data_IF_191480688242
#
_entry.id   IF_191480688242
#
_cell.length_a   1.000
_cell.length_b   1.000
_cell.length_c   1.000
_cell.angle_alpha   90.00
_cell.angle_beta   90.00
_cell.angle_gamma   90.00
#
_symmetry.space_group_name_H-M   'P 1'
#
loop_
_entity.id
_entity.type
_entity.pdbx_description
1 polymer ?
#
# COMPACT_ATOMS: atom_id res chain seq x y z
N UNK A 1 3.82 25.59 -13.07
CA UNK A 1 3.64 26.63 -12.30
C UNK A 1 4.38 26.91 -10.83
N UNK A 2 4.34 28.22 -10.43
CA UNK A 2 5.23 28.52 -9.54
C UNK A 2 5.40 27.69 -7.98
N UNK A 3 5.72 26.62 -7.41
CA UNK A 3 5.40 26.30 -6.53
C UNK A 3 4.97 27.29 -4.95
N UNK A 4 5.34 28.57 -5.33
CA UNK A 4 5.08 29.17 -4.32
C UNK A 4 3.63 29.71 -4.71
N UNK A 5 3.18 30.05 -6.22
CA UNK A 5 2.24 30.29 -5.97
C UNK A 5 0.68 29.34 -5.34
N UNK A 6 1.27 28.10 -5.77
CA UNK A 6 0.21 26.90 -4.95
C UNK A 6 0.20 26.64 -3.63
N UNK A 7 1.76 26.96 -2.94
CA UNK A 7 1.31 27.32 -1.30
C UNK A 7 0.52 28.55 -0.78
N UNK A 8 0.80 29.52 -1.87
CA UNK A 8 -0.30 30.80 -1.36
C UNK A 8 -1.87 30.63 -1.42
N UNK A 9 -2.01 29.07 -2.81
CA UNK A 9 -3.04 29.20 -3.05
C UNK A 9 -4.01 28.06 -1.58
N UNK A 10 -2.73 27.84 -0.83
CA UNK A 10 -3.05 26.75 -0.06
C UNK A 10 -3.14 27.47 1.29
N UNK A 11 -2.36 28.45 1.30
CA UNK A 11 -2.46 30.04 2.34
C UNK A 11 -4.02 30.13 2.52
N UNK A 12 -4.30 30.73 1.01
CA UNK A 12 -5.66 30.62 0.79
C UNK A 12 -7.05 30.44 1.23
N UNK A 13 -6.87 28.86 1.35
CA UNK A 13 -7.67 28.14 2.02
C UNK A 13 -7.85 28.11 3.60
N UNK A 14 -6.45 28.19 3.94
CA UNK A 14 -6.16 28.10 5.55
C UNK A 14 -6.97 30.23 5.92
N UNK A 15 -8.08 30.30 5.39
CA UNK A 15 -8.49 31.07 6.44
C UNK A 15 -10.23 30.56 6.78
N UNK A 16 -11.13 31.79 7.29
CA UNK A 16 -12.53 30.80 7.48
C UNK A 16 -13.56 30.98 5.69
N UNK A 17 -13.19 31.36 4.91
CA UNK A 17 -14.00 31.64 3.66
C UNK A 17 -13.58 29.97 2.81
N UNK A 18 -13.19 29.10 3.39
CA UNK A 18 -13.63 27.98 2.73
C UNK A 18 -14.97 27.12 2.48
N UNK A 19 -16.02 27.69 3.67
CA UNK A 19 -17.46 28.01 3.58
C UNK A 19 -17.78 28.59 1.88
N UNK A 20 -16.82 29.80 1.57
CA UNK A 20 -17.49 30.53 0.28
C UNK A 20 -17.72 29.54 -1.17
N UNK A 21 -16.52 28.73 -0.90
CA UNK A 21 -16.35 27.59 -2.16
C UNK A 21 -17.13 26.81 -2.63
N UNK A 22 -17.49 25.89 -1.44
CA UNK A 22 -18.30 25.04 -1.43
C UNK A 22 -19.90 25.11 -1.07
N UNK A 23 -20.40 26.27 -0.09
CA UNK A 23 -21.72 26.09 0.20
C UNK A 23 -22.92 26.14 -0.93
N UNK A 24 -22.12 27.05 -2.33
CA UNK A 24 -23.22 27.06 -3.41
C UNK A 24 -23.57 25.73 -3.97
N UNK A 25 -22.98 24.73 -3.90
CA UNK A 25 -23.36 23.51 -4.70
C UNK A 25 -24.65 22.72 -3.50
N UNK A 26 -24.42 22.92 -2.46
CA UNK A 26 -25.15 21.70 -1.79
C UNK A 26 -25.99 22.38 -0.59
N UNK A 27 -26.96 23.13 -0.33
CA UNK A 27 -27.51 23.95 0.53
C UNK A 27 -28.11 22.93 2.31
N UNK A 28 -28.05 21.63 2.07
CA UNK A 28 -28.91 21.26 2.55
C UNK A 28 -28.10 20.18 3.56
N UNK A 29 -26.74 20.39 3.09
CA UNK A 29 -25.55 18.48 4.13
C UNK A 29 -24.85 19.57 4.47
N UNK A 30 -24.13 18.66 5.22
CA UNK A 30 -22.62 18.94 6.48
C UNK A 30 -20.98 18.76 5.95
N UNK A 31 -20.61 19.84 5.68
CA UNK A 31 -19.11 20.02 5.14
C UNK A 31 -18.26 19.24 6.77
N UNK A 32 -17.40 18.35 6.48
CA UNK A 32 -16.11 18.25 7.17
C UNK A 32 -15.16 18.46 6.36
N UNK A 33 -14.03 18.87 6.85
CA UNK A 33 -12.69 18.75 6.44
C UNK A 33 -11.52 18.59 6.89
N UNK A 34 -10.53 18.05 6.44
CA UNK A 34 -9.25 16.97 6.52
C UNK A 34 -8.18 18.20 6.03
N UNK A 35 -7.12 18.90 6.46
CA UNK A 35 -5.78 19.52 5.99
C UNK A 35 -4.63 18.63 6.81
N UNK A 36 -3.84 18.05 5.93
CA UNK A 36 -2.25 17.35 6.52
C UNK A 36 -1.36 18.35 5.69
N UNK A 37 -0.18 18.87 6.55
CA UNK A 37 1.16 18.86 6.55
C UNK A 37 1.95 17.52 6.97
N UNK A 38 2.54 17.50 5.89
CA UNK A 38 3.26 15.97 6.03
C UNK A 38 4.77 16.40 5.84
N UNK A 39 6.08 16.08 6.85
CA UNK A 39 7.59 16.13 6.11
C UNK A 39 7.85 14.64 6.36
N UNK A 40 8.62 14.21 6.10
CA UNK A 40 9.40 13.37 5.75
C UNK A 40 10.85 13.66 5.28
N UNK A 41 11.73 12.58 6.27
CA UNK A 41 13.07 12.53 6.19
C UNK A 41 13.54 11.80 6.53
N UNK A 42 14.94 11.07 5.40
CA UNK A 42 15.59 10.11 5.31
C UNK A 42 16.92 9.96 5.86
N UNK A 43 17.25 9.21 6.41
CA UNK A 43 18.88 8.84 7.08
C UNK A 43 19.50 9.04 5.94
N UNK A 44 19.46 8.23 5.02
CA UNK A 44 20.37 8.59 3.89
C UNK A 44 19.98 9.29 2.24
N UNK A 45 20.37 9.04 1.50
CA UNK A 45 20.26 9.52 -0.19
C UNK A 45 19.29 8.30 -0.88
N UNK A 46 18.61 8.24 -1.70
CA UNK A 46 17.76 7.10 -2.24
C UNK A 46 18.88 6.42 -3.15
N UNK A 47 18.92 5.34 -3.03
CA UNK A 47 19.51 4.15 -4.17
C UNK A 47 20.40 4.77 -5.25
N UNK A 48 19.20 5.59 -5.92
CA UNK A 48 19.06 6.51 -7.33
C UNK A 48 19.38 7.69 -7.51
N UNK A 49 20.24 8.07 -6.06
CA UNK A 49 19.71 9.77 -5.87
C UNK A 49 18.42 10.51 -5.66
N UNK A 50 17.73 10.29 -4.65
CA UNK A 50 16.56 10.34 -4.23
C UNK A 50 16.86 11.39 -3.24
N UNK A 51 15.93 12.55 -2.93
CA UNK A 51 15.94 13.43 -2.11
C UNK A 51 15.75 12.85 -0.56
N UNK A 52 17.19 13.60 0.55
CA UNK A 52 16.53 12.89 1.85
C UNK A 52 15.41 13.62 2.54
N UNK A 53 14.39 14.16 1.69
CA UNK A 53 13.51 14.95 2.93
C UNK A 53 12.84 15.61 1.25
N UNK A 54 11.27 15.17 1.99
CA UNK A 54 10.25 15.78 1.47
C UNK A 54 9.17 16.40 2.78
N UNK A 55 8.35 17.53 1.62
CA UNK A 55 7.50 18.06 2.23
C UNK A 55 6.17 17.75 1.35
N UNK A 56 4.83 17.18 2.11
CA UNK A 56 3.62 17.63 1.30
C UNK A 56 2.87 18.12 1.79
N UNK A 57 1.24 18.42 1.47
CA UNK A 57 0.05 18.59 1.35
C UNK A 57 -1.05 18.21 0.90
N UNK A 58 -1.93 17.64 1.83
CA UNK A 58 -2.90 17.50 1.26
C UNK A 58 -4.31 17.90 1.96
N UNK A 59 -5.05 17.71 1.28
CA UNK A 59 -6.45 18.06 1.90
C UNK A 59 -8.13 17.41 1.03
N UNK A 60 -8.36 16.87 2.25
CA UNK A 60 -9.91 16.60 1.85
C UNK A 60 -10.97 17.30 2.21
N UNK A 61 -11.69 17.26 1.38
CA UNK A 61 -13.17 17.62 2.12
C UNK A 61 -14.36 16.58 2.24
N UNK A 62 -15.11 16.08 2.56
CA UNK A 62 -16.55 15.16 3.11
C UNK A 62 -17.96 16.05 3.19
N UNK A 63 -18.31 15.99 2.47
CA UNK A 63 -20.33 16.36 2.42
C UNK A 63 -20.72 15.15 1.91
N UNK A 64 -21.34 15.55 3.45
CA UNK A 64 -22.93 14.22 3.98
C UNK A 64 -24.11 15.01 3.84
N UNK A 65 -24.98 14.28 3.19
CA UNK A 65 -26.62 14.78 2.93
C UNK A 65 -27.07 13.18 3.28
N UNK A 66 -28.54 13.82 4.49
CA UNK A 66 -29.43 12.78 4.35
C UNK A 66 -30.64 13.39 3.80
N UNK A 67 -31.83 12.32 3.22
CA UNK A 67 -33.21 12.48 3.32
C UNK A 67 -33.95 10.95 3.30
N UNK A 68 -35.38 11.42 3.65
CA UNK A 68 -36.63 10.52 3.84
C UNK A 68 -36.07 9.83 5.26
N UNK A 69 -36.11 10.71 6.31
CA UNK A 69 -35.80 10.28 7.77
C UNK A 69 -34.72 9.29 8.18
N UNK A 70 -33.43 9.61 6.87
CA UNK A 70 -32.20 8.88 6.93
C UNK A 70 -32.39 7.30 6.38
N UNK A 71 -33.08 7.05 5.79
CA UNK A 71 -32.99 5.71 4.90
C UNK A 71 -32.03 6.21 3.68
N UNK A 72 -32.37 7.14 3.37
CA UNK A 72 -31.25 7.63 1.65
C UNK A 72 -29.94 8.98 2.39
N UNK A 73 -28.97 8.79 1.54
CA UNK A 73 -27.57 9.62 2.00
C UNK A 73 -27.14 9.96 0.87
N UNK A 74 -26.13 10.99 0.76
CA UNK A 74 -25.24 10.85 -0.32
C UNK A 74 -24.12 11.51 0.08
N UNK A 75 -22.88 10.74 0.10
CA UNK A 75 -21.29 11.38 0.06
C UNK A 75 -20.79 11.37 -0.60
N UNK A 76 -19.77 12.79 -0.81
CA UNK A 76 -19.14 13.05 -1.80
C UNK A 76 -17.62 13.38 -1.09
N UNK A 77 -16.26 12.63 -1.55
CA UNK A 77 -15.24 12.65 -0.69
C UNK A 77 -14.10 13.48 -1.68
N UNK A 78 -14.08 14.45 -2.05
CA UNK A 78 -12.89 14.99 -3.15
C UNK A 78 -11.68 14.83 -2.30
N UNK A 79 -10.36 14.66 -2.90
CA UNK A 79 -9.09 14.81 -2.20
C UNK A 79 -8.08 14.86 -3.11
N UNK A 80 -7.19 16.11 -2.54
CA UNK A 80 -5.49 17.12 -3.17
C UNK A 80 -4.91 16.77 -2.53
N UNK A 81 -3.80 15.94 -3.31
CA UNK A 81 -2.24 15.97 -2.79
C UNK A 81 -1.38 16.91 -4.02
N UNK A 82 -0.41 17.69 -2.73
CA UNK A 82 0.52 18.14 -3.31
C UNK A 82 2.05 17.80 -2.89
N UNK A 83 3.14 17.01 -3.54
CA UNK A 83 4.04 16.99 -2.97
C UNK A 83 5.02 17.85 -3.44
N UNK A 84 6.29 17.62 -2.58
CA UNK A 84 7.37 18.81 -2.84
C UNK A 84 8.09 18.12 -4.60
N UNK A 85 8.62 16.68 -4.20
CA UNK A 85 9.39 15.71 -4.61
C UNK A 85 8.80 15.01 -5.94
N UNK A 86 7.90 14.22 -5.65
CA UNK A 86 7.60 13.14 -6.49
C UNK A 86 6.02 13.86 -6.69
N UNK A 87 6.43 14.09 -8.36
CA UNK A 87 4.91 14.61 -9.31
C UNK A 87 4.26 13.18 -9.50
N UNK A 88 4.53 12.35 -9.08
CA UNK A 88 3.45 10.97 -9.31
C UNK A 88 2.48 10.92 -7.54
N UNK A 89 2.80 11.51 -6.87
CA UNK A 89 2.16 11.40 -5.63
C UNK A 89 1.37 13.00 -5.14
N UNK A 90 1.34 14.13 -6.41
CA UNK A 90 0.29 15.12 -6.93
C UNK A 90 -0.46 15.00 -7.41
N UNK A 91 -1.79 14.41 -6.87
CA UNK A 91 -2.75 14.36 -7.92
C UNK A 91 -4.11 14.61 -6.90
N UNK A 92 -5.26 14.95 -7.80
CA UNK A 92 -6.90 14.90 -7.48
C UNK A 92 -7.27 13.36 -7.65
N UNK A 93 -8.20 13.16 -6.67
CA UNK A 93 -8.78 11.79 -6.51
C UNK A 93 -10.25 12.49 -6.37
N UNK A 94 -10.96 11.70 -6.57
CA UNK A 94 -12.33 11.69 -6.04
C UNK A 94 -12.13 10.24 -4.90
N UNK A 95 -12.20 10.20 -3.78
CA UNK A 95 -11.86 9.22 -2.95
C UNK A 95 -13.42 8.49 -2.62
N UNK A 96 -14.64 9.24 -2.73
CA UNK A 96 -16.04 8.53 -2.81
C UNK A 96 -16.54 9.79 -3.18
N UNK A 97 -18.12 9.08 -3.90
CA UNK A 97 -19.23 9.77 -4.46
C UNK A 97 -19.79 9.18 -4.54
N UNK A 98 -21.21 8.68 -3.09
CA UNK A 98 -21.92 7.41 -4.01
C UNK A 98 -23.40 8.20 -3.02
N UNK A 99 -24.38 7.23 -3.32
CA UNK A 99 -25.51 7.31 -3.04
C UNK A 99 -26.02 5.86 -2.29
N UNK A 100 -26.28 5.78 -0.98
CA UNK A 100 -26.53 4.63 0.60
C UNK A 100 -28.00 4.44 0.26
N UNK A 101 -28.99 3.45 1.08
CA UNK A 101 -29.99 3.38 1.00
C UNK A 101 -30.16 2.30 1.53
N UNK A 102 -30.83 2.55 3.42
CA UNK A 102 -31.17 1.31 3.80
C UNK A 102 -32.52 1.09 4.27
N UNK A 103 -32.78 0.06 4.06
CA UNK A 103 -34.21 -0.45 4.03
C UNK A 103 -33.97 -1.23 5.55
N UNK A 104 -35.18 -1.95 5.25
CA UNK A 104 -35.53 -2.87 6.94
C UNK A 104 -34.58 -4.07 7.09
N UNK A 105 -33.95 -4.15 6.30
CA UNK A 105 -33.14 -6.25 5.80
C UNK A 105 -32.21 -5.97 4.86
N UNK A 106 -31.91 -4.58 4.36
CA UNK A 106 -31.48 -4.63 3.10
C UNK A 106 -30.55 -3.29 3.00
N UNK A 107 -29.60 -3.14 2.51
CA UNK A 107 -28.69 -1.80 2.45
C UNK A 107 -28.38 -1.58 0.80
N UNK A 108 -28.15 -0.67 0.45
CA UNK A 108 -27.20 -0.65 -0.70
C UNK A 108 -26.32 0.83 -1.24
N UNK A 109 -25.43 0.32 -1.69
CA UNK A 109 -24.40 2.12 -2.14
C UNK A 109 -24.12 1.41 -3.74
N UNK A 110 -24.35 2.80 -4.37
CA UNK A 110 -23.94 2.93 -5.36
C UNK A 110 -23.52 4.28 -6.10
N UNK A 111 -22.06 4.10 -6.71
CA UNK A 111 -21.28 5.35 -6.88
C UNK A 111 -19.84 4.88 -6.51
N UNK A 112 -19.26 5.93 -5.99
CA UNK A 112 -17.40 5.76 -6.04
C UNK A 112 -17.30 5.40 -4.52
N UNK A 113 -16.83 4.18 -4.37
CA UNK A 113 -16.43 4.37 -2.50
C UNK A 113 -15.59 3.48 -2.73
N UNK A 114 -14.86 3.38 -0.93
CA UNK A 114 -13.92 1.71 -0.49
C UNK A 114 -14.36 0.97 0.54
N UNK A 115 -13.99 0.06 -0.22
CA UNK A 115 -14.56 -1.37 0.86
C UNK A 115 -13.20 -2.00 1.33
N UNK A 116 -13.52 -2.06 2.55
CA UNK A 116 -12.44 -3.12 3.17
C UNK A 116 -12.90 -4.35 3.72
N UNK A 117 -12.19 -5.30 3.71
CA UNK A 117 -12.15 -6.58 4.36
C UNK A 117 -10.67 -6.99 4.87
N UNK A 118 -10.91 -7.50 6.26
CA UNK A 118 -9.62 -8.32 6.86
C UNK A 118 -9.54 -7.63 8.50
N UNK A 119 -9.34 -8.40 9.77
CA UNK A 119 -8.85 -8.45 11.10
C UNK A 119 -7.46 -8.15 11.05
N UNK A 120 -6.83 -8.84 10.38
CA UNK A 120 -5.36 -9.36 10.85
C UNK A 120 -4.54 -7.56 10.77
N UNK A 121 -3.57 -7.01 11.46
CA UNK A 121 -2.68 -5.68 11.28
C UNK A 121 -1.67 -5.69 10.54
N UNK A 122 -1.36 -6.41 10.25
CA UNK A 122 -0.54 -6.43 9.19
C UNK A 122 0.04 -6.32 7.96
N UNK A 123 -0.91 -7.16 7.20
CA UNK A 123 -1.55 -7.44 6.13
C UNK A 123 -3.00 -8.43 6.14
N UNK A 124 -3.71 -7.27 4.81
CA UNK A 124 -5.08 -8.29 4.64
C UNK A 124 -5.52 -8.65 3.40
N UNK A 125 -4.60 -10.22 3.92
CA UNK A 125 -4.80 -11.24 2.87
C UNK A 125 -6.46 -10.81 1.69
N UNK A 126 -7.34 -10.92 2.36
CA UNK A 126 -8.55 -11.30 1.87
C UNK A 126 -9.03 -9.90 1.10
N UNK A 127 -8.50 -8.61 1.49
CA UNK A 127 -8.78 -7.60 1.22
C UNK A 127 -8.59 -6.67 -0.71
N UNK A 128 -9.62 -7.35 -1.21
CA UNK A 128 -9.42 -7.30 -2.69
C UNK A 128 -10.01 -6.56 -3.85
N UNK A 129 -11.29 -5.88 -2.78
CA UNK A 129 -12.41 -5.44 -4.08
C UNK A 129 -11.90 -4.05 -4.70
N UNK A 130 -11.02 -3.09 -3.63
CA UNK A 130 -10.64 -1.87 -4.16
C UNK A 130 -9.03 -2.22 -4.76
N UNK A 131 -8.51 -1.39 -5.25
CA UNK A 131 -7.05 -1.18 -5.33
C UNK A 131 -6.29 -0.59 -4.73
N UNK A 132 -4.84 -0.83 -4.04
CA UNK A 132 -4.40 0.04 -3.07
C UNK A 132 -3.55 0.97 -3.97
N UNK A 133 -3.73 2.25 -2.78
CA UNK A 133 -3.10 3.59 -3.32
C UNK A 133 -2.13 3.94 -2.99
N UNK A 134 -0.35 3.10 -3.54
CA UNK A 134 0.83 3.31 -2.90
C UNK A 134 1.48 4.38 -2.93
N UNK A 135 1.01 5.41 -3.46
CA UNK A 135 1.57 6.87 -3.13
C UNK A 135 0.74 7.19 -2.31
N UNK A 136 -0.05 7.10 -1.72
CA UNK A 136 -0.91 8.16 -0.72
C UNK A 136 -0.58 7.49 0.83
N UNK A 137 -0.10 5.63 1.00
CA UNK A 137 0.34 5.14 2.07
C UNK A 137 1.08 3.86 1.41
N UNK A 138 1.08 2.77 2.47
CA UNK A 138 1.44 1.43 2.40
C UNK A 138 0.89 0.61 1.65
N UNK A 139 0.43 -0.70 2.23
CA UNK A 139 -0.65 -1.52 1.55
C UNK A 139 -1.92 -1.38 2.27
N UNK A 140 -1.82 -0.15 3.42
CA UNK A 140 -3.69 -0.47 3.18
C UNK A 140 -4.43 0.81 3.25
N UNK A 141 -3.58 1.76 2.59
CA UNK A 141 -4.69 3.08 1.51
C UNK A 141 -4.98 2.81 0.21
N UNK A 142 -6.06 2.72 -0.45
CA UNK A 142 -7.22 2.65 -1.18
C UNK A 142 -7.63 3.56 -2.05
N UNK A 143 -8.00 3.26 -3.22
CA UNK A 143 -8.58 3.77 -4.33
C UNK A 143 -9.96 3.49 -4.44
N UNK A 144 -10.85 4.41 -4.36
CA UNK A 144 -12.02 4.58 -4.76
C UNK A 144 -12.23 3.97 -5.88
N UNK A 145 -13.51 2.86 -5.89
CA UNK A 145 -13.52 2.59 -7.34
C UNK A 145 -15.53 2.44 -7.36
N UNK A 146 -15.71 2.57 -9.06
CA UNK A 146 -17.34 2.37 -9.19
C UNK A 146 -17.71 1.33 -8.93
N UNK A 147 -18.80 1.18 -7.87
CA UNK A 147 -19.24 -0.30 -7.36
C UNK A 147 -20.52 0.08 -6.94
N UNK A 148 -21.52 -0.83 -7.12
CA UNK A 148 -22.87 -1.10 -6.54
C UNK A 148 -22.90 -2.53 -5.43
N UNK A 149 -22.89 -1.75 -4.19
CA UNK A 149 -23.15 -2.60 -3.68
C UNK A 149 -24.64 -3.31 -3.07
N UNK A 150 -25.07 -4.35 -2.65
CA UNK A 150 -25.88 -4.82 -1.91
C UNK A 150 -26.12 -5.88 -0.86
N UNK A 151 -26.43 -5.40 0.21
CA UNK A 151 -25.72 -5.86 1.71
C UNK A 151 -27.19 -6.57 2.15
N UNK A 152 -27.68 -7.58 2.30
CA UNK A 152 -29.06 -8.41 2.70
C UNK A 152 -28.68 -9.13 4.20
N UNK A 153 -29.44 -8.50 4.73
CA UNK A 153 -29.53 -8.84 6.93
C UNK A 153 -30.37 -10.04 6.92
N UNK A 154 -29.78 -11.21 7.03
CA UNK A 154 -30.47 -12.60 7.50
C UNK A 154 -30.06 -12.90 9.33
N UNK A 155 -31.13 -13.91 9.34
CA UNK A 155 -30.53 -14.72 10.89
C UNK A 155 -29.62 -15.47 10.92
N UNK A 156 -29.27 -15.98 10.09
CA UNK A 156 -28.04 -16.22 9.29
C UNK A 156 -26.71 -15.87 8.58
N UNK A 157 -26.72 -14.40 9.30
CA UNK A 157 -25.94 -13.08 8.91
C UNK A 157 -26.18 -12.54 7.77
N UNK A 158 -25.04 -12.02 7.32
CA UNK A 158 -24.84 -10.74 6.10
C UNK A 158 -24.71 -11.36 4.65
N UNK A 159 -25.15 -11.03 3.88
CA UNK A 159 -24.98 -11.10 2.39
C UNK A 159 -24.77 -10.61 1.58
N UNK A 160 -23.58 -9.69 1.24
CA UNK A 160 -22.97 -8.72 0.50
C UNK A 160 -22.67 -9.42 -0.38
N UNK A 161 -23.09 -8.42 -1.93
CA UNK A 161 -22.63 -8.87 -3.13
C UNK A 161 -22.05 -7.32 -3.72
N UNK A 162 -20.99 -7.57 -4.41
CA UNK A 162 -20.55 -6.24 -5.23
C UNK A 162 -20.61 -6.52 -6.53
N UNK A 163 -21.05 -5.42 -7.35
CA UNK A 163 -20.58 -5.58 -8.71
C UNK A 163 -20.13 -4.06 -9.27
N UNK A 164 -18.42 -4.41 -9.47
CA UNK A 164 -17.22 -3.11 -9.89
C UNK A 164 -17.84 -2.85 -11.67
N UNK A 165 -17.26 -1.89 -11.66
CA UNK A 165 -17.69 -1.29 -13.47
C UNK A 165 -15.83 -0.34 -13.62
N UNK A 166 -15.06 -0.88 -14.47
CA UNK A 166 -13.92 -0.86 -15.07
C UNK A 166 -12.86 -1.06 -13.47
N UNK A 167 -11.58 -0.55 -13.80
CA UNK A 167 -10.52 -0.73 -13.19
C UNK A 167 -9.70 0.29 -12.86
N UNK A 168 -9.29 0.56 -11.75
CA UNK A 168 -8.11 1.07 -11.76
C UNK A 168 -6.99 1.17 -11.49
N UNK A 169 -5.78 1.14 -11.83
CA UNK A 169 -4.55 1.01 -12.21
C UNK A 169 -3.89 1.21 -10.84
N UNK A 170 -3.06 0.07 -9.63
CA UNK A 170 -1.86 1.32 -8.78
C UNK A 170 -1.72 1.94 -8.64
N UNK A 171 -1.42 2.93 -8.34
CA UNK A 171 -0.49 3.82 -8.24
C UNK A 171 1.06 3.72 -7.71
N UNK A 172 1.88 4.83 -8.12
CA UNK A 172 3.63 4.15 -7.81
C UNK A 172 4.04 5.00 -7.64
N UNK A 173 5.01 4.89 -6.74
CA UNK A 173 5.92 6.03 -6.44
C UNK A 173 6.54 6.70 -8.21
N UNK A 174 7.07 7.77 -8.49
CA UNK A 174 7.92 8.75 -9.22
C UNK A 174 9.54 8.35 -9.20
N UNK A 175 9.95 8.66 -10.44
CA UNK A 175 11.31 8.24 -10.20
C UNK A 175 11.89 9.56 -9.35
N UNK A 176 11.99 10.24 -8.70
CA UNK A 176 12.23 11.21 -7.78
C UNK A 176 11.97 10.63 -6.51
N UNK A 177 10.79 10.17 -6.55
CA UNK A 177 10.14 9.34 -5.01
C UNK A 177 11.03 8.39 -4.54
N UNK A 178 10.09 8.61 -3.07
CA UNK A 178 11.13 7.26 -2.13
C UNK A 178 10.05 6.37 -1.79
N UNK A 179 10.53 5.60 -1.02
CA UNK A 179 9.70 3.93 -1.09
C UNK A 179 9.50 3.17 -2.56
N UNK A 180 10.16 3.82 -3.70
CA UNK A 180 9.74 3.08 -5.11
C UNK A 180 10.77 2.27 -5.08
N UNK A 181 10.32 0.88 -5.91
CA UNK A 181 10.69 0.43 -6.53
C UNK A 181 11.82 0.46 -7.70
N UNK A 182 13.34 -0.53 -7.87
CA UNK A 182 14.18 0.27 -8.17
C UNK A 182 14.33 0.15 -9.45
N UNK A 183 13.32 0.06 -10.24
CA UNK A 183 12.82 0.70 -11.27
C UNK A 183 11.75 1.03 -11.65
N UNK A 184 11.13 2.25 -12.12
CA UNK A 184 10.65 2.96 -12.17
C UNK A 184 9.28 1.99 -13.20
N UNK A 185 8.01 2.14 -12.49
CA UNK A 185 6.83 1.45 -12.99
C UNK A 185 6.12 2.62 -13.67
N UNK A 186 5.93 2.42 -15.03
CA UNK A 186 5.01 3.13 -16.42
C UNK A 186 4.07 2.23 -15.81
N UNK A 187 2.88 3.36 -15.08
CA UNK A 187 1.67 3.36 -14.97
C UNK A 187 0.89 3.35 -16.21
N UNK A 188 1.38 4.75 -16.97
CA UNK A 188 0.43 4.96 -18.17
C UNK A 188 0.86 4.19 -19.51
N UNK A 189 1.26 2.90 -19.49
CA UNK A 189 1.23 1.92 -20.15
C UNK A 189 1.22 0.49 -19.96
N UNK A 190 -0.06 0.69 -18.96
CA UNK A 190 -0.50 -0.76 -17.87
C UNK A 190 -1.18 -1.25 -19.08
N UNK A 191 -1.01 -2.43 -19.39
CA UNK A 191 -2.01 -4.02 -19.87
C UNK A 191 -2.52 -4.77 -19.58
N UNK A 192 -3.40 -5.26 -20.06
CA UNK A 192 -4.42 -6.36 -19.76
C UNK A 192 -4.19 -7.55 -20.63
N UNK A 193 -4.31 -8.95 -19.67
CA UNK A 193 -4.06 -9.67 -20.10
C UNK A 193 -5.27 -11.00 -19.84
N UNK A 194 -6.41 -11.11 -20.36
CA UNK A 194 -7.49 -12.17 -20.35
C UNK A 194 -8.80 -10.68 -19.35
N UNK A 195 -8.35 -9.66 -19.76
CA UNK A 195 -9.36 -8.44 -18.98
C UNK A 195 -9.18 -7.46 -19.60
N UNK A 196 -9.54 -6.35 -19.31
CA UNK A 196 -9.77 -4.87 -19.99
C UNK A 196 -9.94 -3.69 -18.43
N UNK A 197 -9.44 -2.75 -19.19
CA UNK A 197 -9.85 -1.60 -18.21
C UNK A 197 -11.34 -0.90 -17.63
N UNK A 198 -12.01 -1.97 -18.60
CA UNK A 198 -13.93 -1.33 -18.41
C UNK A 198 -14.59 -2.28 -17.87
N UNK A 199 -13.39 -3.58 -17.48
CA UNK A 199 -13.73 -5.25 -16.99
C UNK A 199 -15.27 -4.76 -15.62
N UNK A 200 -15.92 -5.73 -15.83
CA UNK A 200 -16.59 -6.02 -14.91
C UNK A 200 -16.27 -7.02 -13.97
N UNK A 201 -15.65 -6.84 -12.51
CA UNK A 201 -15.42 -6.93 -11.46
C UNK A 201 -16.52 -7.90 -10.50
N UNK A 202 -16.76 -8.85 -9.67
CA UNK A 202 -17.59 -8.92 -9.10
C UNK A 202 -17.02 -9.87 -7.63
N UNK A 203 -18.11 -9.65 -6.44
CA UNK A 203 -17.54 -10.17 -5.58
C UNK A 203 -19.00 -10.55 -4.22
N UNK A 204 -18.75 -11.34 -3.55
CA UNK A 204 -19.70 -12.05 -2.87
C UNK A 204 -19.26 -12.34 -1.57
N UNK A 205 -20.03 -11.65 -0.13
CA UNK A 205 -19.12 -12.09 1.44
C UNK A 205 -19.99 -12.56 1.54
N UNK A 206 -20.04 -13.67 2.63
CA UNK A 206 -21.00 -13.92 3.44
C UNK A 206 -20.26 -13.71 5.07
N UNK A 207 -21.11 -13.26 5.91
CA UNK A 207 -20.30 -12.83 7.39
C UNK A 207 -21.45 -13.59 8.14
N UNK A 208 -20.92 -13.92 9.51
CA UNK A 208 -22.06 -14.34 10.15
C UNK A 208 -21.26 -14.49 11.94
N UNK A 209 -22.10 -13.87 13.18
CA UNK A 209 -21.63 -14.00 14.18
C UNK A 209 -21.88 -15.60 14.45
N UNK A 210 -21.17 -16.31 15.17
CA UNK A 210 -21.38 -17.94 15.56
C UNK A 210 -21.65 -17.77 17.37
N UNK A 211 -22.22 -17.82 18.09
CA UNK A 211 -22.24 -17.78 19.33
C UNK A 211 -22.30 -16.23 19.74
N UNK A 212 -21.54 -15.84 20.88
CA UNK A 212 -21.09 -14.97 21.42
C UNK A 212 -19.39 -13.92 21.29
N UNK A 213 -18.86 -15.40 20.70
CA UNK A 213 -17.69 -14.48 20.36
C UNK A 213 -16.63 -14.91 19.21
N UNK A 214 -16.97 -15.10 18.38
CA UNK A 214 -16.51 -16.04 16.95
C UNK A 214 -17.24 -15.40 15.91
N UNK A 215 -16.86 -14.70 15.57
CA UNK A 215 -17.23 -14.03 13.87
C UNK A 215 -16.34 -14.52 12.54
N UNK A 216 -17.04 -15.56 11.57
CA UNK A 216 -16.64 -16.07 10.15
C UNK A 216 -17.17 -15.05 9.33
N UNK A 217 -16.45 -14.60 8.12
CA UNK A 217 -16.67 -14.56 7.24
C UNK A 217 -16.10 -15.48 5.69
N UNK A 218 -16.65 -15.40 4.80
CA UNK A 218 -15.93 -16.05 3.69
C UNK A 218 -16.23 -15.51 2.46
N UNK A 219 -15.81 -14.90 1.75
CA UNK A 219 -15.66 -14.27 0.41
C UNK A 219 -15.26 -15.08 -0.75
N UNK A 220 -15.41 -14.45 -1.91
CA UNK A 220 -15.47 -14.85 -3.51
C UNK A 220 -15.60 -13.71 -4.06
N UNK A 221 -14.46 -13.62 -5.06
CA UNK A 221 -13.74 -12.24 -5.65
C UNK A 221 -13.63 -13.26 -7.18
N UNK A 222 -13.99 -12.17 -8.30
CA UNK A 222 -13.66 -13.06 -9.54
C UNK A 222 -13.63 -11.51 -10.42
N UNK A 223 -12.39 -11.11 -10.90
CA UNK A 223 -12.22 -10.42 -11.83
C UNK A 223 -10.93 -9.54 -12.11
N UNK A 224 -10.27 -8.34 -12.20
CA UNK A 224 -8.92 -7.81 -12.68
C UNK A 224 -8.20 -7.80 -11.26
N UNK A 225 -6.90 -8.71 -11.47
CA UNK A 225 -5.99 -9.21 -10.47
C UNK A 225 -5.84 -7.53 -9.79
N UNK A 226 -5.68 -7.57 -8.42
CA UNK A 226 -5.51 -5.92 -7.85
C UNK A 226 -3.89 -6.17 -7.64
N UNK A 227 -2.79 -7.17 -7.85
CA UNK A 227 -1.85 -7.52 -8.12
C UNK A 227 -0.99 -7.83 -9.36
N UNK A 228 -0.40 -6.51 -10.05
CA UNK A 228 0.11 -6.64 -11.57
C UNK A 228 0.91 -7.57 -11.35
N UNK A 229 1.71 -8.02 -12.61
CA UNK A 229 3.35 -8.42 -12.68
C UNK A 229 3.74 -7.64 -13.12
N UNK A 230 4.77 -7.86 -13.70
CA UNK A 230 5.51 -6.41 -14.35
C UNK A 230 6.38 -6.41 -15.57
N UNK A 231 6.00 -6.11 -16.67
CA UNK A 231 6.66 -6.69 -17.55
C UNK A 231 7.82 -5.78 -18.43
N UNK A 232 8.94 -5.93 -18.26
CA UNK A 232 10.50 -5.25 -19.17
C UNK A 232 10.08 -4.34 -19.93
N UNK A 233 10.45 -3.18 -20.55
CA UNK A 233 9.58 -2.49 -21.86
C UNK A 233 10.63 -2.70 -22.53
N UNK A 234 11.63 -3.29 -22.38
CA UNK A 234 13.03 -3.74 -22.98
C UNK A 234 14.06 -2.53 -24.17
N UNK A 235 13.76 -1.41 -23.04
CA UNK A 235 14.85 -0.15 -23.40
C UNK A 235 15.76 -0.13 -22.20
N UNK A 236 16.70 -0.25 -22.34
CA UNK A 236 18.12 -0.09 -21.10
C UNK A 236 18.59 1.17 -21.38
N UNK A 237 18.03 2.15 -21.58
CA UNK A 237 18.23 3.28 -21.87
C UNK A 237 17.53 4.66 -21.33
N UNK A 238 16.20 3.86 -20.73
CA UNK A 238 15.00 4.38 -19.70
C UNK A 238 14.55 2.85 -19.46
N UNK A 239 15.00 2.29 -18.45
CA UNK A 239 14.36 0.86 -17.79
C UNK A 239 12.97 1.50 -17.41
N UNK A 240 12.12 0.86 -17.66
CA UNK A 240 10.77 0.67 -16.83
C UNK A 240 10.33 -0.91 -17.09
N UNK A 241 9.16 -0.78 -15.98
CA UNK A 241 8.45 -1.82 -15.43
C UNK A 241 7.32 -1.60 -16.28
N UNK A 242 6.27 -2.27 -16.77
CA UNK A 242 5.01 -1.85 -17.51
C UNK A 242 3.98 -3.22 -16.46
N UNK A 243 3.00 -2.24 -15.93
CA UNK A 243 2.70 -3.26 -15.11
C UNK A 243 1.22 -3.98 -16.02
N UNK A 244 1.56 -5.31 -15.71
CA UNK A 244 0.17 -6.25 -16.33
C UNK A 244 -0.71 -6.88 -15.88
N UNK A 245 -2.42 -6.48 -15.73
CA UNK A 245 -3.00 -7.05 -15.15
C UNK A 245 -3.75 -7.94 -15.67
N UNK A 246 -4.15 -9.20 -14.92
CA UNK A 246 -4.50 -10.46 -15.61
C UNK A 246 -5.92 -10.60 -14.85
N UNK A 247 -6.52 -11.74 -15.44
CA UNK A 247 -7.70 -12.39 -14.48
C UNK A 247 -7.40 -13.04 -13.27
N UNK A 248 -8.41 -13.09 -12.24
CA UNK A 248 -8.43 -14.00 -11.10
C UNK A 248 -9.38 -14.16 -10.49
N UNK A 249 -9.75 -15.22 -9.67
CA UNK A 249 -10.75 -15.53 -9.22
C UNK A 249 -9.93 -15.95 -7.98
N UNK A 250 -10.42 -15.67 -6.64
CA UNK A 250 -10.06 -15.67 -5.19
C UNK A 250 -10.78 -16.24 -4.14
N UNK A 251 -10.81 -17.14 -3.54
CA UNK A 251 -11.62 -17.12 -2.14
C UNK A 251 -10.40 -16.58 -1.39
N UNK A 252 -12.04 -16.57 -0.07
CA UNK A 252 -11.73 -15.55 1.20
C UNK A 252 -11.91 -16.39 2.19
N UNK A 253 -11.04 -16.71 3.69
CA UNK A 253 -11.80 -17.12 4.94
C UNK A 253 -10.91 -15.99 6.05
N UNK A 254 -12.56 -15.96 6.91
CA UNK A 254 -11.87 -14.67 7.81
C UNK A 254 -12.23 -15.13 8.99
N UNK A 255 -11.34 -15.10 10.20
CA UNK A 255 -12.46 -15.30 11.50
C UNK A 255 -11.42 -14.89 12.58
N UNK A 256 -12.58 -14.37 13.32
CA UNK A 256 -12.37 -13.32 15.06
C UNK A 256 -12.53 -13.98 16.14
N UNK A 257 -12.18 -14.35 16.74
CA UNK A 257 -12.11 -15.10 18.23
C UNK A 257 -11.86 -14.20 19.15
N UNK A 258 -12.61 -13.70 20.35
CA UNK A 258 -12.55 -12.86 21.04
C UNK A 258 -12.94 -13.19 22.34
N UNK A 259 -12.00 -13.31 23.26
CA UNK A 259 -12.25 -14.11 24.80
C UNK A 259 -11.68 -13.42 25.69
N UNK A 260 -12.19 -12.99 26.96
CA UNK A 260 -11.22 -12.58 28.20
C UNK A 260 -10.11 -11.69 27.89
N UNK A 261 -9.64 -10.96 27.00
CA UNK A 261 -8.87 -9.66 26.44
C UNK A 261 -7.77 -10.50 25.46
N UNK A 262 -8.14 -11.59 25.24
CA UNK A 262 -7.59 -12.42 23.73
C UNK A 262 -8.41 -12.08 22.95
N UNK A 263 -7.61 -11.62 21.28
CA UNK A 263 -8.37 -11.83 20.26
C UNK A 263 -7.16 -12.90 19.00
N UNK A 264 -7.82 -13.53 18.71
CA UNK A 264 -7.39 -14.33 17.33
C UNK A 264 -7.91 -14.44 16.36
N UNK A 265 -7.24 -13.95 15.13
CA UNK A 265 -7.33 -13.79 13.95
C UNK A 265 -7.29 -14.89 13.10
N UNK A 266 -7.31 -14.83 12.10
CA UNK A 266 -7.37 -15.87 10.68
C UNK A 266 -7.41 -15.24 9.76
N UNK A 267 -7.14 -15.13 8.92
CA UNK A 267 -7.04 -14.37 7.39
C UNK A 267 -6.67 -15.78 6.50
N UNK A 268 -7.44 -15.94 5.27
CA UNK A 268 -6.76 -17.53 4.24
C UNK A 268 -7.28 -16.78 3.17
N UNK A 269 -6.24 -17.16 2.10
CA UNK A 269 -6.84 -16.79 0.32
C UNK A 269 -6.37 -17.83 0.34
N UNK A 270 -7.30 -18.63 -1.02
CA UNK A 270 -6.98 -18.88 -2.56
C UNK A 270 -7.07 -18.33 -4.01
N UNK A 271 -5.84 -18.25 -4.89
CA UNK A 271 -5.54 -17.79 -5.32
C UNK A 271 -5.77 -18.42 -7.15
N UNK A 272 -6.52 -18.08 -7.84
CA UNK A 272 -6.51 -18.64 -9.04
C UNK A 272 -6.19 -17.71 -10.39
N UNK A 273 -5.09 -17.69 -11.40
CA UNK A 273 -5.31 -16.84 -12.00
C UNK A 273 -4.85 -17.66 -13.59
N UNK A 274 -4.38 -17.15 -14.90
CA UNK A 274 -4.01 -17.59 -15.75
C UNK A 274 -2.30 -18.19 -15.71
N UNK A 275 -1.65 -17.42 -14.89
CA UNK A 275 -0.26 -16.87 -14.41
C UNK A 275 -0.04 -18.15 -13.34
N UNK A 276 -0.37 -17.83 -12.55
CA UNK A 276 -0.44 -18.47 -11.15
C UNK A 276 -1.39 -19.31 -10.43
N UNK A 277 -1.72 -19.73 -9.37
CA UNK A 277 -2.15 -20.54 -8.27
C UNK A 277 -1.27 -20.70 -7.07
N UNK A 278 -1.71 -20.26 -5.88
CA UNK A 278 -1.20 -20.66 -4.99
C UNK A 278 -2.56 -20.23 -3.55
N UNK A 279 -1.96 -20.35 -2.19
CA UNK A 279 -2.49 -20.45 -1.58
C UNK A 279 -1.76 -19.13 -0.31
N UNK A 280 -2.36 -18.55 0.75
CA UNK A 280 -1.44 -17.51 1.55
C UNK A 280 -2.52 -17.40 2.81
N UNK A 281 -1.66 -17.44 4.11
CA UNK A 281 -2.94 -17.27 5.44
C UNK A 281 -1.99 -16.39 6.35
N UNK A 282 -2.51 -15.52 7.17
CA UNK A 282 -2.32 -14.97 8.15
C UNK A 282 -2.65 -14.76 9.42
N UNK A 283 -2.41 -15.54 10.35
CA UNK A 283 -2.49 -15.90 11.42
C UNK A 283 -1.93 -15.25 12.54
N UNK A 284 -3.31 -15.00 13.58
CA UNK A 284 -2.91 -13.57 14.60
C UNK A 284 -3.18 -13.61 15.60
N UNK A 285 -2.35 -13.46 16.93
CA UNK A 285 -3.15 -13.18 18.59
C UNK A 285 -2.73 -12.06 19.03
N UNK A 286 -3.64 -11.30 19.53
CA UNK A 286 -3.42 -10.35 20.95
C UNK A 286 -3.89 -10.71 21.93
N UNK A 287 -3.42 -10.11 22.89
CA UNK A 287 -3.78 -9.85 24.22
C UNK A 287 -3.59 -8.47 24.59
N UNK A 288 -4.99 -7.82 25.21
CA UNK A 288 -4.79 -6.83 26.00
C UNK A 288 -4.72 -6.70 27.37
N UNK A 289 -3.63 -6.05 28.61
CA UNK A 289 -3.33 -5.83 29.45
C UNK A 289 -4.42 -4.72 29.71
N UNK A 290 -5.24 -4.34 30.74
CA UNK A 290 -6.13 -3.05 30.61
C UNK A 290 -5.72 -2.36 31.88
N UNK A 291 -5.75 -1.23 31.73
CA UNK A 291 -5.77 -0.72 33.28
C UNK A 291 -4.65 -0.43 34.19
N UNK A 292 -3.29 -1.01 33.44
CA UNK A 292 -1.66 -1.41 33.13
C UNK A 292 -1.30 -0.38 34.31
N UNK A 293 -0.59 -0.60 36.06
CA UNK A 293 -0.47 0.24 36.91
C UNK A 293 -1.49 0.81 37.64
N UNK A 294 -2.98 0.38 37.47
CA UNK A 294 -4.46 1.05 38.16
C UNK A 294 -4.31 2.34 37.38
N UNK A 295 -3.78 2.83 36.35
CA UNK A 295 -4.26 3.45 35.43
C UNK A 295 -4.92 3.31 34.57
N UNK A 296 -5.37 4.32 33.35
CA UNK A 296 -5.94 4.59 32.25
C UNK A 296 -5.94 3.97 31.09
N UNK A 297 -4.28 3.24 31.26
CA UNK A 297 -3.47 2.83 29.78
C UNK A 297 -4.04 1.57 29.89
N UNK A 298 -3.87 1.06 28.44
CA UNK A 298 -3.95 -0.10 28.21
C UNK A 298 -2.68 -0.61 27.18
N UNK A 299 -2.12 -1.92 27.44
CA UNK A 299 -1.29 -2.21 26.53
C UNK A 299 -2.17 -3.56 25.88
N UNK A 300 -1.93 -3.89 24.81
CA UNK A 300 -1.94 -4.91 23.71
C UNK A 300 -0.74 -5.34 23.28
N UNK A 301 -0.61 -6.66 23.23
CA UNK A 301 0.57 -7.42 22.41
C UNK A 301 0.06 -7.88 21.53
N UNK A 302 1.03 -7.89 20.14
CA UNK A 302 0.23 -8.04 18.93
C UNK A 302 1.72 -9.41 18.42
N UNK A 303 0.89 -10.52 18.23
CA UNK A 303 1.71 -11.27 17.09
C UNK A 303 1.47 -12.08 16.01
N UNK A 304 0.98 -11.80 15.27
CA UNK A 304 1.41 -12.20 13.41
C UNK A 304 1.87 -13.39 12.90
N UNK A 305 1.70 -14.69 12.49
CA UNK A 305 2.91 -14.97 11.30
C UNK A 305 1.82 -14.89 10.36
N UNK A 306 2.83 -15.09 8.96
CA UNK A 306 2.44 -14.69 7.50
C UNK A 306 2.76 -15.78 7.29
N UNK A 307 2.20 -16.80 6.16
CA UNK A 307 2.39 -17.37 5.26
C UNK A 307 2.16 -17.66 3.79
N UNK A 308 2.77 -17.38 2.38
CA UNK A 308 2.67 -17.23 1.56
C UNK A 308 3.02 -18.71 0.52
N UNK A 309 2.44 -19.25 -0.20
CA UNK A 309 3.05 -20.20 -0.49
C UNK A 309 3.76 -20.18 -1.63
N UNK A 310 4.01 -19.32 -2.59
CA UNK A 310 4.85 -18.90 -3.63
C UNK A 310 6.11 -18.93 -2.88
N UNK A 311 6.52 -19.05 -1.50
CA UNK A 311 7.65 -18.33 -1.49
C UNK A 311 8.88 -16.95 -2.06
N UNK A 312 9.63 -17.02 -2.47
CA UNK A 312 10.61 -15.95 -2.90
C UNK A 312 10.23 -15.50 -4.20
N UNK A 313 9.25 -16.25 -4.80
CA UNK A 313 8.53 -15.91 -6.27
C UNK A 313 7.07 -14.64 -6.14
N UNK A 314 6.65 -14.67 -5.04
CA UNK A 314 5.78 -13.80 -4.23
C UNK A 314 6.32 -12.24 -4.75
N UNK A 315 5.22 -11.47 -5.14
CA UNK A 315 5.57 -9.89 -5.68
C UNK A 315 6.00 -8.80 -3.97
N UNK A 316 5.42 -9.95 -2.67
CA UNK A 316 5.05 -9.52 -1.72
C UNK A 316 6.54 -9.41 -0.75
N UNK A 317 6.40 -8.58 0.25
CA UNK A 317 7.60 -9.35 1.39
C UNK A 317 7.52 -10.12 2.53
N UNK A 318 6.05 -10.39 2.50
CA UNK A 318 5.17 -11.36 3.44
C UNK A 318 4.99 -12.81 3.04
N UNK A 319 5.87 -13.53 2.91
CA UNK A 319 5.67 -15.05 2.77
C UNK A 319 5.94 -15.99 4.07
N UNK A 320 7.12 -16.06 4.76
CA UNK A 320 7.28 -16.63 6.00
C UNK A 320 8.08 -15.80 7.49
N UNK A 321 7.11 -15.26 7.61
CA UNK A 321 7.29 -13.38 8.38
C UNK A 321 6.41 -13.96 9.53
N UNK A 322 7.21 -13.61 10.56
CA UNK A 322 6.59 -12.50 11.68
C UNK A 322 6.46 -11.31 12.22
N UNK A 323 5.15 -11.26 11.99
CA UNK A 323 4.66 -9.76 12.86
C UNK A 323 4.89 -9.55 13.71
N UNK A 324 5.24 -8.52 15.27
CA UNK A 324 5.26 -8.71 16.66
C UNK A 324 5.33 -7.09 16.77
N UNK A 325 4.17 -7.10 17.76
CA UNK A 325 4.00 -5.44 18.35
C UNK A 325 3.34 -5.26 19.24
N UNK A 326 3.00 -3.83 19.53
CA UNK A 326 2.51 -3.42 20.57
C UNK A 326 1.75 -2.37 20.84
N UNK A 327 0.35 -2.39 21.25
CA UNK A 327 -0.42 -0.79 21.26
C UNK A 327 -0.32 -0.64 22.77
N UNK A 328 -0.28 0.72 22.67
CA UNK A 328 -0.20 1.60 23.71
C UNK A 328 -1.16 2.83 23.94
N UNK A 329 -2.28 2.56 24.40
CA UNK A 329 -3.27 3.53 24.53
C UNK A 329 -3.86 4.17 25.80
N UNK A 330 -3.81 5.00 25.40
CA UNK A 330 -3.54 6.00 26.93
C UNK A 330 -4.99 6.77 27.58
N UNK A 331 -6.19 6.19 26.79
CA UNK A 331 -7.36 6.62 27.06
C UNK A 331 -7.77 7.74 27.47
N UNK A 332 -6.92 8.62 27.38
CA UNK A 332 -7.41 10.50 27.46
C UNK A 332 -8.34 10.80 26.68
N UNK A 333 -8.89 11.97 26.85
CA UNK A 333 -9.46 12.90 25.71
C UNK A 333 -8.97 13.43 24.26
N UNK A 334 -7.36 12.91 24.44
CA UNK A 334 -6.97 13.27 23.30
C UNK A 334 -6.21 11.92 22.74
N UNK A 335 -7.10 10.80 22.74
CA UNK A 335 -6.58 9.80 21.92
C UNK A 335 -5.22 9.37 22.01
N UNK A 336 -4.46 9.49 22.91
CA UNK A 336 -2.98 9.10 22.84
C UNK A 336 -2.85 8.10 22.45
N UNK A 337 -1.99 7.40 21.44
CA UNK A 337 -2.20 5.99 20.84
C UNK A 337 -0.16 5.84 20.95
N UNK A 338 0.16 5.22 21.26
CA UNK A 338 1.51 4.63 20.23
C UNK A 338 1.64 3.15 20.27
N UNK A 339 1.72 2.69 18.37
CA UNK A 339 2.11 1.33 18.48
C UNK A 339 3.16 1.37 17.77
N UNK A 340 4.11 -0.04 18.41
CA UNK A 340 5.56 -0.37 17.97
C UNK A 340 5.43 -1.73 17.24
N UNK A 341 5.75 -1.84 16.32
CA UNK A 341 5.84 -2.97 15.25
C UNK A 341 7.03 -3.29 15.35
N UNK A 342 7.19 -4.53 14.48
CA UNK A 342 8.12 -4.79 13.24
C UNK A 342 7.76 -6.01 12.92
N UNK A 343 8.19 -6.22 11.67
CA UNK A 343 8.01 -7.65 10.82
C UNK A 343 9.73 -7.95 10.43
N UNK A 344 9.61 -9.55 10.71
CA UNK A 344 10.86 -10.20 11.02
C UNK A 344 10.87 -11.28 9.77
N UNK A 345 11.91 -11.68 8.77
CA UNK A 345 11.72 -12.74 8.46
C UNK A 345 12.95 -13.66 8.81
N UNK A 346 12.73 -15.09 9.37
CA UNK A 346 13.64 -15.47 10.17
C UNK A 346 14.76 -16.42 9.13
N UNK A 347 14.01 -17.06 7.51
CA UNK A 347 14.98 -17.53 6.68
C UNK A 347 16.17 -16.37 6.01
N UNK A 348 15.77 -14.96 6.20
CA UNK A 348 16.83 -13.91 5.59
C UNK A 348 17.57 -13.28 6.57
N UNK A 349 16.83 -13.23 7.68
CA UNK A 349 17.21 -12.06 8.82
C UNK A 349 17.14 -10.71 8.20
N UNK A 350 16.40 -10.42 7.44
CA UNK A 350 15.44 -9.14 7.19
C UNK A 350 14.40 -8.95 7.96
N UNK A 351 14.56 -7.59 8.76
CA UNK A 351 13.23 -7.25 9.64
C UNK A 351 13.00 -5.75 9.32
N UNK A 352 12.23 -5.29 9.79
CA UNK A 352 11.48 -4.03 9.40
C UNK A 352 11.14 -3.48 10.58
N UNK A 353 11.42 -2.54 11.16
CA UNK A 353 10.45 -2.15 12.31
C UNK A 353 10.12 -0.36 12.04
N UNK A 354 8.43 -0.29 12.66
CA UNK A 354 8.04 0.92 12.44
C UNK A 354 7.30 1.52 14.10
N UNK A 355 7.44 2.38 14.01
CA UNK A 355 6.76 3.21 15.13
C UNK A 355 5.73 4.27 14.47
N UNK A 356 4.61 4.35 15.10
CA UNK A 356 3.60 5.43 14.96
C UNK A 356 3.21 5.72 16.48
N UNK A 357 3.20 7.17 16.60
CA UNK A 357 2.59 7.69 17.47
C UNK A 357 1.94 8.82 17.22
N UNK A 358 0.04 8.70 17.71
CA UNK A 358 -0.71 9.85 17.21
C UNK A 358 -1.09 10.80 19.04
N UNK A 359 -1.69 11.85 18.61
CA UNK A 359 -1.88 12.55 19.56
C UNK A 359 -2.78 13.86 18.97
N UNK A 360 -4.16 14.07 19.88
CA UNK A 360 -4.94 15.26 19.39
C UNK A 360 -4.77 16.49 19.92
N UNK A 361 -4.24 17.85 19.45
CA UNK A 361 -3.86 19.24 20.17
C UNK A 361 -5.03 19.91 20.18
N UNK A 362 -5.83 19.91 21.56
CA UNK A 362 -6.83 20.89 21.25
C UNK A 362 -8.11 19.83 20.35
N UNK A 363 -8.95 21.04 20.20
CA UNK A 363 -10.64 20.18 19.73
C UNK A 363 -9.99 20.06 18.36
N UNK A 364 -9.36 20.56 17.22
CA UNK A 364 -8.99 20.81 15.60
C UNK A 364 -7.66 19.67 15.29
N UNK A 365 -6.92 19.87 16.28
CA UNK A 365 -5.88 19.63 15.20
C UNK A 365 -4.84 18.10 16.12
N UNK A 366 -4.26 17.00 15.07
CA UNK A 366 -3.84 15.93 15.23
C UNK A 366 -2.43 16.40 14.79
N UNK A 367 -1.51 15.41 15.64
CA UNK A 367 -0.17 15.42 14.93
C UNK A 367 -0.01 13.69 14.87
N UNK A 368 0.64 13.19 14.37
CA UNK A 368 1.37 12.19 13.90
C UNK A 368 2.63 11.72 14.03
N UNK A 369 3.18 10.76 14.11
CA UNK A 369 4.40 10.86 13.98
C UNK A 369 5.28 9.39 14.05
N UNK A 370 5.92 9.18 12.76
CA UNK A 370 5.63 7.83 12.11
C UNK A 370 6.93 7.70 11.48
N UNK A 371 8.32 6.24 12.52
CA UNK A 371 9.64 6.06 11.80
C UNK A 371 9.35 4.79 11.56
N UNK A 372 10.04 4.45 10.47
CA UNK A 372 10.56 3.03 9.60
C UNK A 372 11.67 2.72 9.94
N UNK A 373 12.19 2.00 10.35
CA UNK A 373 14.09 1.40 10.32
C UNK A 373 13.70 -0.10 9.67
N UNK A 374 14.75 -0.61 8.46
CA UNK A 374 15.15 -1.48 7.92
C UNK A 374 16.83 -2.35 8.65
N UNK A 375 16.10 -2.66 9.93
CA UNK A 375 17.42 -3.03 10.42
C UNK A 375 18.31 -4.03 10.55
N UNK A 376 17.52 -5.06 10.04
CA UNK A 376 18.41 -6.17 9.48
C UNK A 376 18.55 -6.56 8.51
N UNK A 377 19.57 -6.62 7.64
CA UNK A 377 20.11 -6.63 6.15
C UNK A 377 21.33 -7.77 6.27
N UNK A 378 20.35 -8.81 5.81
CA UNK A 378 21.14 -10.34 5.26
C UNK A 378 22.32 -9.62 4.50
N UNK A 379 23.21 -10.31 5.17
CA UNK A 379 24.65 -9.60 4.42
C UNK A 379 24.95 -10.65 2.86
N UNK A 380 24.68 -9.90 1.99
CA UNK A 380 24.65 -10.95 0.47
C UNK A 380 26.15 -10.76 0.35
N UNK A 381 26.97 -12.11 -0.22
CA UNK A 381 28.20 -11.99 -0.56
C UNK A 381 28.28 -11.57 -2.00
N UNK A 382 28.37 -10.15 -1.99
CA UNK A 382 28.43 -9.81 -3.50
C UNK A 382 29.94 -10.06 -4.18
N UNK A 383 29.52 -10.31 -5.30
CA UNK A 383 30.50 -10.90 -5.93
C UNK A 383 31.74 -9.32 -6.18
N UNK A 384 32.79 -9.93 -6.35
CA UNK A 384 34.19 -8.86 -6.10
C UNK A 384 34.46 -8.65 -7.64
N UNK A 385 33.85 -9.47 -8.45
CA UNK A 385 34.74 -9.52 -9.80
C UNK A 385 33.72 -9.70 -10.71
N UNK A 386 33.85 -8.82 -11.73
CA UNK A 386 32.41 -8.79 -13.14
C UNK A 386 32.34 -10.36 -13.08
N UNK A 387 32.90 -11.13 -12.98
CA UNK A 387 32.92 -12.59 -13.60
C UNK A 387 31.99 -13.57 -12.09
N UNK A 388 32.52 -13.35 -11.16
CA UNK A 388 31.55 -13.80 -9.77
C UNK A 388 30.00 -12.96 -9.68
N UNK A 389 30.04 -11.54 -10.40
CA UNK A 389 28.55 -11.61 -10.40
C UNK A 389 27.79 -12.00 -11.13
N UNK A 390 28.38 -11.56 -12.79
CA UNK A 390 27.92 -12.39 -14.27
C UNK A 390 26.99 -13.68 -13.14
N UNK A 391 27.99 -14.81 -12.75
CA UNK A 391 27.67 -15.86 -12.72
C UNK A 391 26.42 -15.71 -11.79
N UNK A 392 26.64 -15.16 -10.73
CA UNK A 392 25.46 -14.84 -9.65
C UNK A 392 24.36 -14.27 -10.25
N UNK A 393 24.20 -13.62 -11.31
CA UNK A 393 22.86 -13.18 -12.12
C UNK A 393 22.31 -13.77 -13.02
N UNK A 394 23.58 -15.15 -13.69
CA UNK A 394 22.98 -15.96 -14.28
C UNK A 394 22.00 -17.22 -13.44
N UNK A 395 22.32 -17.17 -12.53
CA UNK A 395 22.16 -18.25 -11.24
C UNK A 395 20.49 -17.77 -10.66
N UNK A 396 20.63 -16.54 -10.44
CA UNK A 396 19.31 -15.40 -9.69
C UNK A 396 17.86 -15.46 -10.17
N UNK A 397 17.70 -16.30 -10.94
CA UNK A 397 16.92 -16.42 -11.76
C UNK A 397 16.02 -14.93 -12.88
N UNK A 398 16.88 -14.32 -12.11
CA UNK A 398 16.82 -12.49 -12.53
C UNK A 398 16.47 -12.88 -14.41
N UNK A 399 17.46 -14.10 -15.16
CA UNK A 399 16.95 -14.72 -16.22
C UNK A 399 15.93 -15.42 -16.47
N UNK A 400 14.95 -15.03 -16.34
CA UNK A 400 13.91 -16.12 -16.63
C UNK A 400 14.05 -17.21 -17.86
N UNK A 401 13.32 -17.98 -18.00
CA UNK A 401 13.26 -18.52 -19.19
C UNK A 401 13.33 -17.91 -20.69
N UNK A 402 12.47 -16.42 -20.51
CA UNK A 402 12.37 -16.12 -21.35
C UNK A 402 13.84 -15.39 -22.14
N UNK A 403 14.96 -14.79 -21.16
CA UNK A 403 16.02 -14.05 -21.57
C UNK A 403 16.96 -15.04 -21.78
N UNK A 404 17.43 -15.41 -23.40
CA UNK A 404 18.33 -16.43 -23.28
C UNK A 404 19.75 -16.03 -22.73
N UNK A 405 20.62 -16.92 -21.79
CA UNK A 405 21.94 -16.83 -21.70
C UNK A 405 22.67 -16.24 -22.90
N UNK A 406 22.38 -16.35 -24.39
CA UNK A 406 23.06 -16.11 -25.29
C UNK A 406 22.46 -14.52 -25.51
N UNK A 407 21.09 -13.91 -25.62
CA UNK A 407 20.81 -12.46 -25.28
C UNK A 407 21.31 -12.45 -23.84
N UNK A 408 21.53 -12.52 -22.65
CA UNK A 408 22.30 -11.62 -21.75
C UNK A 408 23.75 -11.29 -21.61
N UNK A 409 24.36 -12.73 -22.58
CA UNK A 409 25.99 -12.27 -23.19
C UNK A 409 25.99 -11.78 -24.08
N UNK A 410 24.90 -11.04 -25.05
CA UNK A 410 24.48 -10.74 -26.47
C UNK A 410 23.80 -8.97 -26.03
N UNK A 411 23.46 -9.23 -25.07
CA UNK A 411 23.14 -7.81 -24.32
C UNK A 411 24.12 -7.48 -23.56
N UNK A 412 25.27 -7.88 -22.90
CA UNK A 412 26.34 -7.34 -22.37
C UNK A 412 27.71 -7.24 -23.51
N UNK A 413 27.69 -8.06 -24.69
CA UNK A 413 27.91 -8.11 -25.88
C UNK A 413 28.15 -6.71 -26.82
N UNK A 414 26.71 -6.61 -26.80
CA UNK A 414 26.25 -4.87 -27.67
C UNK A 414 26.41 -3.90 -26.79
N UNK A 415 26.34 -3.84 -25.73
CA UNK A 415 26.56 -3.14 -24.70
C UNK A 415 28.45 -2.35 -24.65
N UNK A 416 28.90 -3.61 -24.82
CA UNK A 416 30.08 -3.51 -24.98
C UNK A 416 30.39 -3.15 -26.63
N UNK A 417 29.89 -3.41 -27.51
CA UNK A 417 30.31 -3.45 -28.78
C UNK A 417 29.42 -1.93 -29.36
N UNK A 418 28.15 -1.85 -29.83
CA UNK A 418 28.08 -0.90 -29.89
C UNK A 418 28.03 0.51 -29.42
N UNK A 419 28.55 0.66 -28.41
CA UNK A 419 28.92 1.95 -27.92
C UNK A 419 30.63 2.01 -27.01
N UNK A 420 31.16 0.52 -26.95
CA UNK A 420 32.23 0.51 -26.30
C UNK A 420 32.28 1.44 -24.76
N UNK A 421 33.12 1.26 -24.11
CA UNK A 421 33.33 1.95 -22.93
C UNK A 421 33.15 3.37 -23.11
N UNK A 422 31.97 3.97 -23.98
CA UNK A 422 31.36 5.62 -24.10
C UNK A 422 30.13 5.67 -23.38
N UNK A 423 29.40 4.73 -22.86
CA UNK A 423 28.58 5.15 -21.55
C UNK A 423 29.34 5.34 -20.27
N UNK A 424 30.78 5.25 -20.06
CA UNK A 424 31.46 5.61 -18.90
C UNK A 424 32.04 7.18 -18.99
N UNK A 425 31.44 7.54 -20.48
CA UNK A 425 32.39 9.10 -20.80
C UNK A 425 30.48 10.03 -20.75
N UNK A 426 29.60 9.73 -20.65
CA UNK A 426 28.69 10.55 -20.50
C UNK A 426 28.47 11.02 -18.93
N UNK A 427 29.36 10.65 -17.97
CA UNK A 427 29.74 11.41 -16.76
C UNK A 427 29.73 10.67 -15.51
N UNK A 428 29.14 9.23 -15.21
CA UNK A 428 28.39 8.85 -14.20
C UNK A 428 29.54 8.12 -13.72
N UNK A 429 29.96 6.91 -14.65
CA UNK A 429 30.70 5.88 -14.02
C UNK A 429 32.44 5.98 -14.89
N UNK A 430 33.39 6.58 -13.46
CA UNK A 430 34.40 6.71 -14.19
C UNK A 430 35.49 5.83 -13.84
N UNK A 431 35.60 4.76 -13.35
CA UNK A 431 36.57 3.44 -12.63
C UNK A 431 35.82 1.95 -12.79
N UNK A 432 36.95 0.97 -12.69
CA UNK A 432 36.28 0.00 -12.62
C UNK A 432 35.61 -0.28 -11.15
N UNK A 433 36.43 0.27 -10.63
CA UNK A 433 35.48 0.29 -9.19
C UNK A 433 34.05 0.61 -8.78
N UNK A 434 33.77 1.75 -9.77
CA UNK A 434 32.11 2.24 -10.14
C UNK A 434 31.78 1.20 -10.96
N UNK A 435 31.67 0.62 -12.08
CA UNK A 435 31.65 -0.48 -12.38
C UNK A 435 31.15 -1.70 -12.08
N UNK A 436 32.30 -2.10 -10.66
CA UNK A 436 31.72 -3.01 -9.93
C UNK A 436 30.58 -2.79 -9.19
N UNK A 437 30.55 -1.65 -8.65
CA UNK A 437 29.62 -1.00 -7.28
C UNK A 437 28.20 -1.30 -8.00
N UNK A 438 28.59 -0.50 -9.77
CA UNK A 438 26.79 -1.01 -10.16
C UNK A 438 26.28 -2.01 -10.29
N UNK A 439 27.62 -3.11 -11.03
CA UNK A 439 26.50 -4.30 -10.71
C UNK A 439 26.89 -5.37 -9.81
N UNK A 440 27.06 -4.60 -8.43
CA UNK A 440 26.98 -5.27 -7.16
C UNK A 440 25.17 -4.83 -7.09
N UNK A 441 25.29 -3.55 -7.15
CA UNK A 441 23.64 -2.71 -7.13
C UNK A 441 22.58 -3.93 -7.70
N UNK A 442 23.02 -4.45 -8.96
CA UNK A 442 22.16 -4.81 -10.03
C UNK A 442 22.28 -6.42 -9.08
N UNK A 443 23.29 -6.65 -8.69
CA UNK A 443 22.90 -8.21 -8.00
C UNK A 443 21.74 -8.17 -7.04
N UNK A 444 22.33 -7.06 -5.79
CA UNK A 444 21.62 -6.81 -5.15
C UNK A 444 19.71 -7.36 -5.22
N UNK A 445 19.32 -6.30 -6.49
CA UNK A 445 18.19 -6.26 -6.89
C UNK A 445 17.56 -7.43 -7.53
N UNK A 446 18.56 -8.40 -7.68
CA UNK A 446 18.17 -9.85 -8.38
C UNK A 446 17.57 -11.18 -7.40
N UNK A 447 17.98 -10.54 -5.97
CA UNK A 447 18.42 -11.66 -4.88
C UNK A 447 16.60 -11.23 -4.74
N UNK A 448 15.49 -12.56 -5.42
CA UNK A 448 14.36 -12.60 -5.07
C UNK A 448 13.98 -13.15 -3.26
N UNK A 449 15.11 -13.64 -3.25
CA UNK A 449 15.09 -13.80 -1.49
C UNK A 449 15.50 -12.87 -0.34
N UNK A 450 15.81 -11.78 -0.99
CA UNK A 450 16.16 -10.67 0.21
C UNK A 450 15.47 -9.13 -0.56
N UNK A 451 14.49 -8.99 -0.53
CA UNK A 451 13.48 -8.39 -1.01
C UNK A 451 13.09 -6.89 -0.04
N UNK A 452 13.72 -6.73 0.96
CA UNK A 452 13.64 -5.11 2.14
C UNK A 452 15.18 -4.98 1.82
N UNK A 453 16.21 -5.71 1.72
CA UNK A 453 17.75 -4.95 0.77
C UNK A 453 17.62 -3.64 -0.46
N UNK A 454 15.95 -3.73 -1.07
CA UNK A 454 15.91 -2.58 -1.63
C UNK A 454 15.48 -1.35 -1.30
N UNK A 455 15.27 -1.48 0.01
CA UNK A 455 14.50 -0.18 0.54
C UNK A 455 15.77 0.31 1.88
N UNK A 456 17.25 -0.40 1.31
CA UNK A 456 18.20 -0.72 2.71
C UNK A 456 18.37 1.43 3.08
N UNK A 457 18.69 2.22 2.06
CA UNK A 457 18.38 3.24 2.40
C UNK A 457 17.00 4.27 3.05
N UNK A 458 16.17 3.56 2.90
CA UNK A 458 14.85 4.33 3.09
C UNK A 458 14.14 4.38 4.81
N UNK A 459 15.36 4.22 5.35
CA UNK A 459 15.31 4.78 7.08
C UNK A 459 14.53 6.15 7.29
N UNK A 460 13.69 6.19 7.70
CA UNK A 460 12.66 7.57 7.66
C UNK A 460 12.25 7.66 9.10
N UNK A 461 11.76 8.84 9.08
CA UNK A 461 11.19 9.47 10.19
C UNK A 461 10.02 10.67 9.70
N UNK A 462 8.67 10.62 10.02
CA UNK A 462 8.09 11.54 9.17
C UNK A 462 6.98 12.07 10.52
N UNK A 463 6.37 13.59 10.03
CA UNK A 463 5.44 13.95 11.03
C UNK A 463 4.26 14.78 9.90
N UNK A 464 3.32 14.15 10.68
CA UNK A 464 2.20 14.65 10.01
C UNK A 464 1.46 15.73 11.15
N UNK A 465 0.98 16.84 10.39
CA UNK A 465 -0.33 17.76 11.28
C UNK A 465 -1.65 18.04 10.53
N UNK A 466 -2.14 16.85 11.21
CA UNK A 466 -3.66 17.44 10.61
C UNK A 466 -4.33 18.13 11.26
N UNK A 467 -5.40 19.04 10.59
CA UNK A 467 -5.98 19.73 11.07
C UNK A 467 -7.79 19.32 10.71
N UNK A 468 -8.57 19.18 11.34
CA UNK A 468 -10.17 18.89 11.45
C UNK A 468 -10.75 19.96 11.36
N UNK A 469 -11.93 20.20 10.23
CA UNK A 469 -12.68 21.39 10.34
C UNK A 469 -14.20 20.66 10.06
#
# INVERSE_FOLDING_TARGET
>A
MNKIAVAALAMLVLSSPSYALFEPLFEDGTWSAEMNGEWRYFNDPGEFGQSKSAFSYSAQAEYYVDWNDGEDSFTFTPFVRLDQIDDNRTHLDLREAYWGHVGENWETKLGYTRIFWGRTEFLNLVDVVNQKDFVEGDTTEKLGQPLFQLSLVHDIGILDFYVLAGFRERTFQGEDGRLRAPIVIDVDNARYDGVEKNNLDLAVRWSQPIGDNLEVAVSIFSGTNRDPRFDFNYDLFDPKLIPVYTRMDQFGLELEYIYEGWVVKLEAIAVESPVESYTAAVGGVEYTFDTVFDSDIDVTLITEYLWDERGSDSAGFFEHDVGIGTRITFNDEQSTEILIGGIIDFDTNEALYNIEASRRIGDSWRVEILAMVVAERGEQELGQSVLEIANSLANSGFTSDAISTQFAIDLLSDIVEEKGLLFLFNGEINTYGEFVETLQQVQRLADTDRKLSILESDDYFQIEVKYYY
#
